data_IF_172365725815
#
_entry.id   IF_172365725815
#
_cell.length_a   1.000
_cell.length_b   1.000
_cell.length_c   1.000
_cell.angle_alpha   90.00
_cell.angle_beta   90.00
_cell.angle_gamma   90.00
#
_symmetry.space_group_name_H-M   'P 1'
#
loop_
_entity.id
_entity.type
_entity.pdbx_description
1 polymer ?
#
# COMPACT_ATOMS: atom_id res chain seq x y z
N UNK A 1 -20.26 11.53 -45.80
CA UNK A 1 -20.25 12.49 -44.74
C UNK A 1 -21.58 12.29 -44.05
N UNK A 2 -21.68 11.61 -42.97
CA UNK A 2 -23.09 11.45 -42.04
C UNK A 2 -23.08 13.00 -41.27
N UNK A 3 -23.74 13.18 -41.55
CA UNK A 3 -24.44 14.56 -40.53
C UNK A 3 -24.63 14.32 -39.19
N UNK A 4 -23.62 14.68 -38.65
CA UNK A 4 -23.58 14.43 -36.87
C UNK A 4 -24.90 14.83 -36.26
N UNK A 5 -25.79 13.96 -36.22
CA UNK A 5 -27.54 14.63 -35.60
C UNK A 5 -26.78 15.12 -34.01
N UNK A 6 -27.68 15.90 -33.71
CA UNK A 6 -27.30 17.22 -33.08
C UNK A 6 -28.01 16.60 -31.72
N UNK A 7 -27.54 16.40 -30.54
CA UNK A 7 -27.76 16.16 -29.44
C UNK A 7 -28.94 16.72 -28.68
N UNK A 8 -29.99 17.55 -29.43
CA UNK A 8 -30.83 18.38 -29.34
C UNK A 8 -32.23 17.20 -29.98
N UNK A 9 -31.73 15.96 -30.50
CA UNK A 9 -33.05 15.17 -31.24
C UNK A 9 -33.56 14.61 -30.61
N UNK A 10 -32.94 14.29 -29.17
CA UNK A 10 -33.21 12.70 -28.53
C UNK A 10 -34.08 13.68 -27.71
N UNK A 11 -35.23 12.99 -26.89
CA UNK A 11 -35.79 12.90 -26.21
C UNK A 11 -35.34 12.70 -24.63
N UNK A 12 -35.94 13.18 -23.30
CA UNK A 12 -35.38 12.99 -21.96
C UNK A 12 -35.18 11.11 -22.15
N UNK A 13 -36.17 10.37 -22.39
CA UNK A 13 -36.36 9.01 -22.23
C UNK A 13 -34.86 8.21 -23.01
N UNK A 14 -35.44 8.73 -23.77
CA UNK A 14 -33.96 8.19 -24.84
C UNK A 14 -32.78 8.47 -24.26
N UNK A 15 -32.42 9.36 -23.91
CA UNK A 15 -31.08 10.13 -23.72
C UNK A 15 -31.14 9.24 -22.44
N UNK A 16 -31.90 8.68 -21.02
CA UNK A 16 -31.91 7.85 -20.25
C UNK A 16 -31.34 6.51 -20.90
N UNK A 17 -31.84 5.64 -21.90
CA UNK A 17 -31.88 4.38 -22.31
C UNK A 17 -30.37 5.00 -22.60
N UNK A 18 -30.13 5.47 -23.81
CA UNK A 18 -28.47 6.24 -23.86
C UNK A 18 -27.63 5.95 -22.65
N UNK A 19 -27.98 6.31 -21.96
CA UNK A 19 -26.80 6.10 -21.20
C UNK A 19 -26.96 5.08 -19.99
N UNK A 20 -27.66 4.46 -19.81
CA UNK A 20 -27.93 2.72 -19.45
C UNK A 20 -27.10 2.33 -19.70
N UNK A 21 -27.69 2.05 -21.33
CA UNK A 21 -26.59 1.28 -22.50
C UNK A 21 -25.28 1.50 -22.58
N UNK A 22 -24.66 3.03 -22.23
CA UNK A 22 -23.23 3.49 -22.00
C UNK A 22 -22.80 3.04 -20.79
N UNK A 23 -23.57 2.71 -19.85
CA UNK A 23 -23.33 2.35 -18.58
C UNK A 23 -23.22 1.14 -18.77
N UNK A 24 -24.29 0.39 -18.70
CA UNK A 24 -23.96 -1.70 -18.96
C UNK A 24 -22.35 -1.85 -20.01
N UNK A 25 -22.49 -1.31 -20.91
CA UNK A 25 -20.87 -1.58 -22.01
C UNK A 25 -19.93 -0.84 -21.26
N UNK A 26 -19.90 -0.06 -20.91
CA UNK A 26 -18.41 0.26 -19.87
C UNK A 26 -18.22 -0.01 -19.16
N UNK A 27 -19.30 -0.56 -18.22
CA UNK A 27 -19.24 -1.45 -16.60
C UNK A 27 -18.93 -2.88 -17.41
N UNK A 28 -19.13 -3.80 -18.45
CA UNK A 28 -18.75 -5.07 -19.28
C UNK A 28 -17.39 -4.90 -19.61
N UNK A 29 -16.82 -3.76 -20.17
CA UNK A 29 -15.52 -3.32 -20.58
C UNK A 29 -14.65 -3.68 -19.31
N UNK A 30 -15.10 -2.41 -18.42
CA UNK A 30 -13.80 -2.92 -16.98
C UNK A 30 -13.83 -4.12 -16.23
N UNK A 31 -14.79 -4.77 -16.47
CA UNK A 31 -15.50 -6.27 -16.05
C UNK A 31 -14.41 -7.15 -16.89
N UNK A 32 -14.47 -7.03 -17.94
CA UNK A 32 -13.56 -7.91 -18.75
C UNK A 32 -12.02 -7.76 -18.75
N UNK A 33 -11.44 -6.35 -18.73
CA UNK A 33 -10.12 -5.82 -18.45
C UNK A 33 -9.67 -6.35 -17.00
N UNK A 34 -10.79 -6.40 -15.90
CA UNK A 34 -10.36 -6.84 -14.37
C UNK A 34 -9.83 -8.67 -14.45
N UNK A 35 -11.25 -9.25 -15.37
CA UNK A 35 -10.67 -10.43 -15.10
C UNK A 35 -9.47 -10.98 -16.07
N UNK A 36 -9.16 -10.32 -17.19
CA UNK A 36 -7.95 -10.82 -17.99
C UNK A 36 -6.64 -10.20 -16.92
N UNK A 37 -6.61 -9.11 -16.34
CA UNK A 37 -5.36 -8.81 -15.20
C UNK A 37 -5.84 -9.53 -14.43
N UNK A 38 -6.71 -10.41 -13.97
CA UNK A 38 -6.50 -11.23 -12.65
C UNK A 38 -5.99 -12.76 -13.30
N UNK A 39 -6.44 -13.49 -14.52
CA UNK A 39 -5.86 -13.99 -15.01
C UNK A 39 -3.82 -14.36 -15.57
N UNK A 40 -3.78 -12.78 -15.63
CA UNK A 40 -2.16 -12.92 -16.14
C UNK A 40 -1.55 -12.89 -14.71
N UNK A 41 -2.44 -12.29 -13.42
CA UNK A 41 -1.66 -12.17 -12.14
C UNK A 41 -1.80 -13.59 -11.87
N UNK A 42 -2.93 -14.20 -11.33
CA UNK A 42 -3.09 -15.67 -11.12
C UNK A 42 -2.34 -16.86 -11.67
N UNK A 43 -1.68 -16.51 -13.33
CA UNK A 43 -0.69 -17.27 -13.69
C UNK A 43 0.73 -17.02 -12.89
N UNK A 44 0.77 -15.92 -13.33
CA UNK A 44 2.46 -15.08 -13.19
C UNK A 44 2.24 -15.90 -11.49
N UNK A 45 1.86 -14.99 -10.43
CA UNK A 45 1.73 -15.78 -9.03
C UNK A 45 2.14 -17.74 -9.26
N UNK A 46 1.10 -18.62 -9.24
CA UNK A 46 1.60 -19.81 -10.17
C UNK A 46 2.79 -20.40 -10.57
N UNK A 47 3.32 -19.59 -11.70
CA UNK A 47 4.55 -19.76 -12.13
C UNK A 47 5.94 -19.62 -11.34
N UNK A 48 5.75 -18.38 -11.25
CA UNK A 48 6.60 -17.84 -9.76
C UNK A 48 6.85 -18.83 -8.67
N UNK A 49 5.84 -19.44 -8.16
CA UNK A 49 5.96 -20.47 -6.74
C UNK A 49 6.17 -21.78 -7.26
N UNK A 50 5.90 -22.36 -8.33
CA UNK A 50 6.43 -23.29 -9.20
C UNK A 50 7.55 -23.60 -9.25
N UNK A 51 8.30 -22.32 -9.97
CA UNK A 51 9.92 -22.07 -10.31
C UNK A 51 10.65 -22.06 -9.06
N UNK A 52 9.90 -21.15 -7.82
CA UNK A 52 10.67 -21.24 -6.73
C UNK A 52 10.67 -22.59 -5.95
N UNK A 53 9.71 -23.01 -5.84
CA UNK A 53 10.06 -24.52 -5.07
C UNK A 53 10.95 -25.72 -6.13
N UNK A 54 10.93 -25.47 -7.29
CA UNK A 54 11.80 -26.01 -8.42
C UNK A 54 13.57 -25.84 -7.86
N UNK A 55 13.26 -24.83 -7.99
CA UNK A 55 14.94 -23.99 -7.17
C UNK A 55 15.40 -24.41 -6.11
N UNK A 56 14.19 -24.26 -5.30
CA UNK A 56 14.33 -24.76 -3.33
C UNK A 56 14.73 -25.85 -3.18
N UNK A 57 13.89 -27.18 -3.84
CA UNK A 57 14.21 -28.61 -3.73
C UNK A 57 15.51 -28.97 -5.15
N UNK A 58 15.99 -28.28 -6.03
CA UNK A 58 17.37 -28.58 -6.76
C UNK A 58 18.01 -28.45 -5.75
N UNK A 59 18.32 -27.15 -5.23
CA UNK A 59 19.19 -26.51 -4.36
C UNK A 59 20.12 -27.10 -3.22
N UNK A 60 18.18 -27.69 -2.40
CA UNK A 60 18.44 -28.62 -1.39
C UNK A 60 19.18 -29.94 -1.58
N UNK A 61 18.76 -30.71 -2.67
CA UNK A 61 19.17 -32.23 -3.40
C UNK A 61 20.80 -31.77 -3.82
N UNK A 62 21.45 -30.73 -4.10
CA UNK A 62 22.63 -30.57 -4.57
C UNK A 62 23.68 -30.29 -3.27
N UNK A 63 22.90 -29.57 -2.12
CA UNK A 63 23.15 -29.86 -0.83
C UNK A 63 24.08 -31.11 -0.12
N UNK A 64 22.46 -31.82 -0.26
CA UNK A 64 22.55 -33.48 0.27
C UNK A 64 23.79 -33.78 -0.41
N UNK A 65 23.99 -33.69 -2.08
CA UNK A 65 24.99 -34.79 -2.50
C UNK A 65 26.17 -34.29 -2.29
N UNK A 66 26.39 -32.60 -1.91
CA UNK A 66 27.71 -32.00 -1.35
C UNK A 66 28.41 -32.82 -0.22
N UNK A 67 27.49 -32.96 0.98
CA UNK A 67 27.63 -33.53 2.29
C UNK A 67 27.89 -34.39 2.23
N UNK A 68 26.90 -35.37 1.14
CA UNK A 68 27.38 -37.20 1.10
C UNK A 68 28.73 -37.60 0.47
N UNK A 69 29.56 -36.60 -0.17
CA UNK A 69 30.50 -36.80 -1.05
C UNK A 69 31.52 -36.43 0.08
N UNK A 70 31.45 -35.63 1.45
CA UNK A 70 32.27 -35.25 2.20
C UNK A 70 32.39 -36.62 3.23
N UNK A 71 31.01 -36.78 3.96
CA UNK A 71 31.02 -38.02 4.80
C UNK A 71 31.68 -39.31 3.99
N UNK A 72 31.95 -39.85 2.84
CA UNK A 72 32.94 -40.81 2.10
C UNK A 72 34.43 -40.30 2.12
N UNK A 73 34.76 -39.34 2.52
CA UNK A 73 36.26 -39.17 2.43
C UNK A 73 36.78 -39.07 3.94
N UNK A 74 36.10 -39.20 4.95
CA UNK A 74 36.39 -39.34 6.06
C UNK A 74 36.09 -40.83 6.93
N UNK A 75 35.82 -41.77 5.88
CA UNK A 75 35.71 -43.29 6.27
C UNK A 75 37.03 -44.02 5.27
N UNK A 76 37.71 -44.32 5.65
CA UNK A 76 38.70 -45.81 5.11
C UNK A 76 38.64 -47.11 5.32
N UNK A 77 37.46 -47.41 5.82
CA UNK A 77 37.70 -48.85 5.89
C UNK A 77 35.91 -50.09 5.64
N UNK A 78 35.15 -49.77 5.36
CA UNK A 78 33.56 -50.52 5.63
C UNK A 78 32.93 -49.92 5.01
N UNK A 79 32.36 -50.38 3.04
CA UNK A 79 31.97 -50.24 1.93
C UNK A 79 30.10 -49.99 2.78
N UNK A 80 30.04 -50.77 3.22
CA UNK A 80 28.38 -51.09 3.72
C UNK A 80 28.09 -49.28 5.04
N UNK A 81 29.64 -49.38 5.85
CA UNK A 81 29.13 -48.08 6.73
C UNK A 81 29.38 -46.91 5.84
N UNK A 82 29.80 -46.72 4.71
CA UNK A 82 30.35 -45.94 3.90
C UNK A 82 28.68 -45.30 3.60
N UNK A 83 28.13 -46.26 2.77
CA UNK A 83 26.94 -46.03 2.32
C UNK A 83 25.68 -45.88 3.05
N UNK A 84 25.42 -45.83 4.53
CA UNK A 84 24.88 -45.61 5.49
C UNK A 84 25.52 -44.85 5.97
N UNK A 85 26.66 -44.12 6.15
CA UNK A 85 26.86 -41.78 6.92
C UNK A 85 26.43 -41.38 5.28
N UNK A 86 26.41 -41.61 4.13
CA UNK A 86 26.34 -40.96 3.13
C UNK A 86 24.87 -40.79 2.93
N UNK A 87 24.20 -42.21 3.20
CA UNK A 87 22.70 -41.73 3.08
C UNK A 87 22.22 -40.80 4.47
N UNK A 88 23.11 -40.98 5.51
CA UNK A 88 22.74 -39.67 6.57
C UNK A 88 23.25 -37.87 6.38
N UNK A 89 24.47 -38.22 5.68
CA UNK A 89 25.29 -36.87 5.49
C UNK A 89 24.27 -36.14 4.26
N UNK A 90 23.93 -37.28 3.14
CA UNK A 90 22.27 -36.21 2.19
C UNK A 90 21.57 -35.92 3.08
N UNK A 91 20.69 -36.59 3.80
CA UNK A 91 19.44 -36.17 4.32
C UNK A 91 19.88 -35.10 5.35
N UNK A 92 21.03 -34.78 6.34
CA UNK A 92 21.28 -33.95 6.79
C UNK A 92 21.87 -32.34 6.04
N UNK A 93 22.77 -32.69 4.89
CA UNK A 93 22.88 -31.93 3.43
C UNK A 93 21.94 -31.26 3.27
N UNK A 94 20.55 -31.72 2.91
CA UNK A 94 19.36 -31.30 2.35
C UNK A 94 18.67 -30.68 3.10
N UNK A 95 18.45 -30.79 4.51
CA UNK A 95 17.96 -30.45 5.67
C UNK A 95 18.74 -29.04 6.22
N UNK A 96 19.81 -28.63 6.03
CA UNK A 96 20.71 -28.17 5.93
C UNK A 96 20.50 -26.56 5.12
N UNK A 97 20.73 -27.21 3.97
CA UNK A 97 20.41 -26.09 2.83
C UNK A 97 19.11 -25.65 2.84
N UNK A 98 18.13 -26.41 2.55
CA UNK A 98 16.73 -26.14 3.04
C UNK A 98 16.80 -25.23 4.05
N UNK A 99 16.66 -25.16 5.40
CA UNK A 99 17.08 -24.54 6.34
C UNK A 99 17.40 -23.11 6.15
N UNK A 100 19.00 -22.96 5.60
CA UNK A 100 19.46 -21.72 5.23
C UNK A 100 18.59 -20.61 4.18
N UNK A 101 18.07 -21.40 3.34
CA UNK A 101 17.43 -20.88 2.21
C UNK A 101 15.94 -20.02 2.98
N UNK A 102 15.17 -21.29 3.66
CA UNK A 102 14.23 -20.53 4.25
C UNK A 102 14.49 -19.55 5.44
N UNK A 103 15.84 -19.18 6.30
CA UNK A 103 15.77 -18.23 7.08
C UNK A 103 16.49 -17.03 6.21
N UNK A 104 16.85 -17.42 5.08
CA UNK A 104 17.34 -16.37 3.94
C UNK A 104 16.12 -15.60 3.20
N UNK A 105 14.85 -16.43 3.18
CA UNK A 105 13.46 -15.94 2.56
C UNK A 105 13.18 -15.03 3.74
N UNK A 106 13.36 -13.78 3.56
CA UNK A 106 12.83 -12.94 3.99
C UNK A 106 11.12 -12.48 3.51
N UNK A 107 10.44 -12.63 4.48
CA UNK A 107 8.75 -11.90 4.19
C UNK A 107 9.11 -10.57 3.63
N UNK A 108 8.75 -10.65 2.55
CA UNK A 108 8.41 -9.26 1.83
C UNK A 108 7.05 -8.53 2.76
N UNK A 109 7.50 -7.26 3.81
CA UNK A 109 6.58 -6.82 3.99
C UNK A 109 5.62 -5.84 3.31
N UNK A 110 5.88 -6.04 2.01
CA UNK A 110 5.13 -4.96 1.05
C UNK A 110 3.77 -5.47 0.60
N UNK A 111 3.07 -4.70 1.12
CA UNK A 111 1.43 -4.60 0.73
C UNK A 111 1.51 -3.71 -1.00
N UNK A 112 2.24 -3.71 -1.38
CA UNK A 112 2.35 -2.67 -2.70
C UNK A 112 3.26 -3.60 -3.93
N UNK A 113 3.30 -5.09 -3.38
CA UNK A 113 3.94 -5.46 -4.80
C UNK A 113 2.96 -5.95 -5.57
N UNK A 114 2.69 -5.21 -6.78
CA UNK A 114 1.77 -5.01 -7.58
C UNK A 114 2.08 -6.84 -8.34
N UNK A 115 1.83 -7.59 -7.80
CA UNK A 115 1.98 -9.03 -7.94
C UNK A 115 0.92 -9.91 -6.73
N UNK A 116 0.94 -9.35 -6.18
CA UNK A 116 0.28 -10.26 -4.78
C UNK A 116 1.00 -10.97 -4.14
N UNK A 117 2.05 -11.77 -4.61
CA UNK A 117 2.95 -12.55 -3.72
C UNK A 117 3.41 -12.64 -2.62
N UNK A 118 2.40 -13.03 -1.71
CA UNK A 118 2.57 -12.75 -0.01
C UNK A 118 3.45 -13.94 0.51
N UNK A 119 4.14 -14.84 -0.76
CA UNK A 119 5.45 -15.82 -0.25
C UNK A 119 6.41 -15.63 -1.62
N UNK A 120 7.47 -16.26 -0.76
CA UNK A 120 8.71 -16.25 -1.85
C UNK A 120 9.07 -15.16 -3.20
N UNK A 121 9.87 -13.93 -2.01
CA UNK A 121 10.85 -13.32 -2.59
C UNK A 121 12.16 -13.34 -2.41
N UNK A 122 12.89 -14.17 -2.44
CA UNK A 122 14.93 -14.31 -2.01
C UNK A 122 14.99 -15.13 -3.41
N UNK A 123 14.80 -16.61 -2.93
CA UNK A 123 15.12 -17.87 -3.91
C UNK A 123 15.46 -17.82 -5.39
N UNK A 124 15.00 -16.74 -6.11
CA UNK A 124 15.33 -16.63 -7.54
C UNK A 124 15.83 -15.19 -7.76
N UNK A 125 16.62 -15.53 -8.88
CA UNK A 125 17.59 -14.20 -9.00
C UNK A 125 16.57 -12.89 -9.39
N UNK A 126 16.65 -11.76 -9.78
CA UNK A 126 15.73 -11.01 -10.39
C UNK A 126 15.95 -11.34 -12.08
N UNK A 127 17.00 -11.89 -12.92
CA UNK A 127 16.58 -12.12 -14.24
C UNK A 127 16.21 -13.38 -14.05
N UNK A 128 15.66 -14.26 -13.21
CA UNK A 128 15.30 -15.73 -13.65
C UNK A 128 13.58 -14.70 -13.00
N UNK A 129 13.74 -14.04 -11.86
CA UNK A 129 12.12 -13.81 -11.76
C UNK A 129 11.27 -13.22 -12.70
N UNK A 130 11.99 -11.82 -13.88
CA UNK A 130 11.65 -11.25 -15.02
C UNK A 130 11.31 -12.02 -15.98
N UNK A 131 12.48 -13.05 -16.22
CA UNK A 131 12.01 -14.16 -17.15
C UNK A 131 11.08 -15.18 -16.92
N UNK A 132 10.64 -15.41 -15.71
CA UNK A 132 9.70 -16.28 -15.15
C UNK A 132 8.16 -15.56 -15.38
N UNK A 133 8.15 -14.43 -14.92
CA UNK A 133 7.14 -13.20 -15.10
C UNK A 133 6.65 -13.48 -16.61
N UNK A 134 7.68 -13.23 -17.37
CA UNK A 134 7.59 -12.55 -18.82
C UNK A 134 6.97 -13.96 -19.91
N UNK A 135 7.42 -15.15 -19.33
CA UNK A 135 6.95 -16.58 -20.12
C UNK A 135 5.64 -16.85 -18.93
N UNK A 136 5.21 -16.66 -18.26
CA UNK A 136 4.10 -16.62 -17.74
C UNK A 136 2.85 -16.05 -17.92
N UNK A 137 3.08 -14.22 -18.27
CA UNK A 137 2.09 -13.17 -18.86
C UNK A 137 1.83 -13.74 -20.00
N UNK A 138 2.91 -14.55 -21.32
CA UNK A 138 2.95 -14.98 -22.31
C UNK A 138 2.01 -16.38 -22.62
N UNK A 139 2.14 -16.73 -21.67
CA UNK A 139 1.04 -18.41 -21.30
C UNK A 139 -0.46 -18.03 -21.04
N UNK A 140 -0.65 -16.70 -19.88
CA UNK A 140 -1.83 -16.25 -19.73
C UNK A 140 -2.39 -15.74 -20.65
N UNK A 141 -1.44 -14.94 -21.97
CA UNK A 141 -2.23 -14.60 -22.66
C UNK A 141 -2.93 -15.02 -23.86
N UNK A 142 -2.19 -16.78 -23.83
CA UNK A 142 -2.68 -17.40 -24.89
C UNK A 142 -3.43 -18.48 -24.24
N UNK A 143 -3.95 -18.64 -23.36
CA UNK A 143 -5.06 -19.16 -22.69
C UNK A 143 -6.54 -18.77 -23.39
N UNK A 144 -6.81 -19.89 -23.49
CA UNK A 144 -8.65 -19.64 -23.87
C UNK A 144 -9.14 -18.80 -23.14
N UNK A 145 -9.37 -18.30 -22.04
CA UNK A 145 -10.19 -17.78 -20.93
C UNK A 145 -9.58 -16.42 -21.70
N UNK A 146 -8.54 -15.81 -21.42
CA UNK A 146 -7.99 -14.25 -22.00
C UNK A 146 -8.51 -14.43 -23.17
N UNK A 147 -7.82 -15.00 -24.33
CA UNK A 147 -8.52 -15.11 -25.62
C UNK A 147 -10.09 -14.83 -26.07
N UNK A 148 -10.84 -15.18 -25.44
CA UNK A 148 -11.91 -15.46 -25.76
C UNK A 148 -12.87 -14.27 -25.18
N UNK A 149 -12.04 -13.47 -23.54
CA UNK A 149 -12.02 -12.31 -23.21
C UNK A 149 -11.61 -10.85 -23.88
N UNK A 150 -10.21 -11.35 -24.57
CA UNK A 150 -9.92 -10.25 -25.68
C UNK A 150 -10.55 -10.21 -26.62
N UNK A 151 -11.52 -11.46 -27.33
CA UNK A 151 -12.39 -11.26 -28.29
C UNK A 151 -13.81 -10.25 -28.21
N UNK A 152 -14.26 -10.80 -27.03
CA UNK A 152 -15.31 -10.53 -26.32
C UNK A 152 -15.01 -8.31 -26.05
N UNK A 153 -13.83 -8.20 -25.21
CA UNK A 153 -13.03 -6.76 -25.29
C UNK A 153 -13.49 -6.19 -26.79
N UNK A 154 -12.56 -6.72 -27.67
CA UNK A 154 -13.09 -6.10 -28.78
C UNK A 154 -13.89 -5.95 -29.93
N UNK A 155 -14.80 -6.66 -29.26
CA UNK A 155 -16.61 -6.72 -29.77
C UNK A 155 -17.09 -5.52 -29.11
N UNK A 156 -16.74 -5.17 -28.22
CA UNK A 156 -17.02 -4.10 -27.64
C UNK A 156 -16.42 -2.44 -28.30
N UNK A 157 -15.04 -2.93 -28.26
CA UNK A 157 -14.62 -1.83 -29.11
C UNK A 157 -14.58 -1.13 -30.40
N UNK A 158 -15.47 -1.79 -31.13
CA UNK A 158 -15.48 -1.98 -32.66
C UNK A 158 -17.22 -1.75 -32.65
N UNK A 159 -18.09 -2.25 -31.28
CA UNK A 159 -19.18 -2.04 -31.39
C UNK A 159 -19.71 -0.18 -31.92
N UNK A 160 -20.44 -0.38 -33.38
CA UNK A 160 -20.44 0.97 -33.67
C UNK A 160 -21.77 1.43 -33.13
N UNK A 161 -22.63 1.33 -32.75
CA UNK A 161 -23.74 1.58 -31.33
C UNK A 161 -22.93 2.71 -30.50
N UNK A 162 -22.20 2.03 -29.73
CA UNK A 162 -21.25 2.24 -28.52
C UNK A 162 -20.69 3.29 -29.06
N UNK A 163 -19.74 3.09 -29.77
CA UNK A 163 -19.42 4.62 -30.56
C UNK A 163 -19.96 5.58 -30.90
N UNK A 164 -20.78 5.00 -31.23
CA UNK A 164 -21.95 6.76 -31.91
C UNK A 164 -22.49 7.13 -30.49
N UNK A 165 -23.11 6.34 -29.80
CA UNK A 165 -23.79 7.00 -28.47
C UNK A 165 -22.50 7.92 -27.83
N UNK A 166 -21.14 7.25 -27.35
CA UNK A 166 -20.38 7.88 -27.01
C UNK A 166 -20.17 9.14 -27.97
N UNK A 167 -19.70 8.99 -28.65
CA UNK A 167 -19.50 10.56 -29.53
C UNK A 167 -20.68 11.70 -29.19
N UNK A 168 -21.32 11.32 -28.54
CA UNK A 168 -22.61 12.36 -28.66
C UNK A 168 -22.65 13.41 -26.95
N UNK A 169 -21.50 12.24 -26.40
CA UNK A 169 -21.17 12.88 -24.86
C UNK A 169 -20.30 14.03 -25.25
N UNK A 170 -20.07 15.36 -24.15
CA UNK A 170 -19.01 15.76 -24.58
C UNK A 170 -17.67 15.21 -23.77
N UNK A 171 -16.50 15.83 -24.30
CA UNK A 171 -15.38 15.38 -24.19
C UNK A 171 -15.21 15.71 -23.17
N UNK A 172 -14.41 14.03 -22.76
CA UNK A 172 -14.21 13.96 -21.01
C UNK A 172 -15.41 13.72 -19.79
N UNK A 173 -16.83 13.42 -20.27
CA UNK A 173 -17.50 12.92 -19.49
C UNK A 173 -17.98 11.13 -19.95
N UNK A 174 -16.40 9.99 -20.06
CA UNK A 174 -16.72 8.83 -20.39
C UNK A 174 -16.25 8.20 -19.66
N UNK A 175 -16.72 7.76 -17.84
CA UNK A 175 -16.66 7.13 -16.80
C UNK A 175 -17.62 6.74 -16.31
N UNK A 176 -17.77 5.80 -15.79
CA UNK A 176 -19.35 5.06 -14.95
C UNK A 176 -19.92 6.20 -14.04
N UNK A 177 -19.34 6.71 -13.21
CA UNK A 177 -19.03 7.72 -12.48
C UNK A 177 -20.22 9.49 -12.79
N UNK A 178 -19.75 9.32 -14.16
CA UNK A 178 -20.22 10.68 -14.91
C UNK A 178 -21.20 9.99 -15.61
N UNK A 179 -21.43 9.00 -16.10
CA UNK A 179 -22.74 8.49 -16.79
C UNK A 179 -23.77 8.17 -15.37
N UNK A 180 -23.26 7.90 -14.20
CA UNK A 180 -24.16 7.66 -13.30
C UNK A 180 -24.82 9.26 -12.64
N UNK A 181 -24.07 9.81 -12.97
CA UNK A 181 -24.30 11.16 -12.43
C UNK A 181 -25.26 12.61 -12.83
N UNK A 182 -25.26 11.82 -14.35
CA UNK A 182 -26.02 12.55 -15.81
C UNK A 182 -27.38 11.96 -15.62
N UNK A 183 -27.08 10.68 -15.40
CA UNK A 183 -28.46 9.26 -15.24
C UNK A 183 -29.27 10.11 -14.48
N UNK A 184 -28.67 10.73 -13.34
CA UNK A 184 -29.86 11.12 -11.87
C UNK A 184 -30.44 12.46 -12.33
N UNK A 185 -29.38 13.31 -12.86
CA UNK A 185 -29.63 14.73 -13.39
C UNK A 185 -30.62 14.37 -14.45
N UNK A 186 -30.69 13.41 -15.08
CA UNK A 186 -32.02 13.35 -16.12
C UNK A 186 -33.12 12.91 -15.46
N UNK A 187 -33.16 12.17 -14.56
CA UNK A 187 -34.37 11.50 -14.45
C UNK A 187 -35.03 12.37 -13.05
N UNK A 188 -34.18 13.66 -12.15
CA UNK A 188 -34.28 14.20 -11.74
C UNK A 188 -35.13 15.12 -12.34
N UNK A 189 -35.16 15.30 -13.93
CA UNK A 189 -35.75 16.46 -14.33
C UNK A 189 -34.85 17.87 -14.32
N UNK A 190 -33.82 17.74 -13.90
CA UNK A 190 -32.64 18.65 -13.63
C UNK A 190 -31.99 19.06 -14.92
N UNK A 191 -31.87 18.10 -15.97
CA UNK A 191 -31.41 18.45 -17.28
C UNK A 191 -32.18 17.82 -18.14
N UNK A 192 -32.07 18.85 -19.08
CA UNK A 192 -32.55 17.97 -20.58
C UNK A 192 -32.12 17.74 -21.75
N UNK A 193 -31.02 17.54 -21.94
CA UNK A 193 -30.24 17.17 -22.50
C UNK A 193 -28.80 16.60 -21.98
N UNK A 194 -27.67 16.23 -22.76
CA UNK A 194 -26.14 15.20 -22.68
C UNK A 194 -25.63 16.71 -22.04
N UNK A 195 -25.63 18.01 -22.59
CA UNK A 195 -24.66 19.05 -22.62
C UNK A 195 -24.94 19.57 -21.26
N UNK A 196 -26.43 19.82 -20.85
CA UNK A 196 -26.50 20.51 -19.60
C UNK A 196 -26.65 19.49 -18.71
N UNK A 197 -27.01 18.34 -18.88
CA UNK A 197 -26.80 16.99 -17.35
C UNK A 197 -25.05 17.09 -17.15
N UNK A 198 -24.10 16.91 -18.05
CA UNK A 198 -22.97 16.72 -17.73
C UNK A 198 -22.35 18.53 -17.67
N UNK A 199 -22.95 19.77 -17.45
CA UNK A 199 -22.37 20.64 -16.96
C UNK A 199 -22.76 20.79 -15.77
N UNK A 200 -24.07 20.72 -15.36
CA UNK A 200 -24.40 20.15 -13.99
C UNK A 200 -23.56 19.48 -13.20
N UNK A 201 -23.50 18.46 -13.59
CA UNK A 201 -22.64 17.38 -13.29
C UNK A 201 -20.81 17.89 -12.50
N UNK A 202 -20.71 18.43 -13.97
CA UNK A 202 -19.21 18.98 -13.19
C UNK A 202 -19.56 20.29 -12.01
N UNK A 203 -20.51 20.87 -12.31
CA UNK A 203 -20.76 21.84 -11.15
C UNK A 203 -20.98 20.91 -9.76
N UNK A 204 -21.67 20.26 -9.55
CA UNK A 204 -21.40 19.28 -8.28
C UNK A 204 -20.21 18.26 -7.98
N UNK A 205 -19.55 18.15 -8.87
CA UNK A 205 -18.38 17.74 -8.78
C UNK A 205 -17.25 18.80 -8.34
N UNK A 206 -17.13 19.90 -8.34
CA UNK A 206 -16.76 21.09 -8.39
C UNK A 206 -16.79 21.82 -6.79
N UNK A 207 -17.92 21.57 -6.52
CA UNK A 207 -19.01 21.84 -5.27
C UNK A 207 -18.63 20.91 -3.87
N UNK A 208 -18.61 19.60 -4.54
CA UNK A 208 -18.35 18.37 -3.62
C UNK A 208 -16.80 18.39 -3.34
N UNK A 209 -15.68 18.72 -4.51
CA UNK A 209 -14.59 18.79 -4.14
C UNK A 209 -13.99 19.92 -3.06
N UNK A 210 -14.56 21.28 -3.45
CA UNK A 210 -14.48 22.50 -2.35
C UNK A 210 -14.94 22.05 -1.42
N UNK A 211 -16.33 21.62 -1.07
CA UNK A 211 -16.60 21.00 0.59
C UNK A 211 -15.60 20.19 1.07
N UNK A 212 -15.08 19.00 0.37
CA UNK A 212 -13.94 17.99 1.07
C UNK A 212 -12.67 18.85 1.49
N UNK A 213 -12.72 19.99 0.68
CA UNK A 213 -11.10 21.10 0.76
C UNK A 213 -11.80 21.42 2.16
N UNK A 214 -12.82 22.12 2.12
CA UNK A 214 -12.97 22.82 3.47
C UNK A 214 -13.01 22.21 4.47
N UNK A 215 -13.31 20.98 4.40
CA UNK A 215 -13.88 20.12 6.05
C UNK A 215 -12.12 19.64 6.58
N UNK A 216 -11.27 19.41 5.18
CA UNK A 216 -9.73 18.79 5.65
C UNK A 216 -9.37 20.08 6.13
N UNK A 217 -9.04 21.05 5.95
CA UNK A 217 -8.84 22.54 6.31
C UNK A 217 -9.29 23.14 7.64
N UNK A 218 -10.67 22.56 7.89
CA UNK A 218 -11.18 22.81 9.51
C UNK A 218 -10.90 21.95 10.37
N UNK A 219 -10.53 21.07 9.68
CA UNK A 219 -9.95 19.62 10.64
C UNK A 219 -8.46 19.95 11.26
N UNK A 220 -7.68 20.65 10.30
CA UNK A 220 -6.10 20.73 10.31
C UNK A 220 -6.11 22.20 11.30
N UNK A 221 -6.79 23.13 11.20
CA UNK A 221 -7.35 24.00 12.33
C UNK A 221 -7.23 23.98 13.72
N UNK A 222 -8.16 22.87 13.27
CA UNK A 222 -9.13 22.19 14.84
C UNK A 222 -7.46 21.67 15.53
N UNK A 223 -7.27 20.73 14.58
CA UNK A 223 -5.57 20.27 15.36
C UNK A 223 -4.41 21.07 15.85
N UNK A 224 -4.37 22.28 14.91
CA UNK A 224 -3.52 23.39 15.42
C UNK A 224 -3.80 24.15 16.08
N UNK A 225 -5.31 24.37 16.48
CA UNK A 225 -5.58 25.02 17.98
C UNK A 225 -5.40 23.79 18.97
N UNK A 226 -5.76 22.62 18.92
CA UNK A 226 -5.16 22.09 20.06
C UNK A 226 -4.20 21.92 20.51
N UNK A 227 -2.85 21.91 19.32
CA UNK A 227 -1.60 21.93 19.63
C UNK A 227 -1.17 23.29 20.64
N UNK A 228 -1.65 24.70 20.09
CA UNK A 228 -1.42 26.20 21.07
C UNK A 228 -2.16 25.63 22.12
N UNK A 229 -2.95 25.41 22.23
CA UNK A 229 -3.63 24.63 23.78
C UNK A 229 -2.58 24.03 24.40
N UNK A 230 -2.08 22.86 23.75
CA UNK A 230 -0.85 22.36 24.67
C UNK A 230 0.28 22.73 25.20
N UNK A 231 0.44 23.83 23.91
CA UNK A 231 1.50 24.67 24.50
C UNK A 231 1.39 25.72 25.62
N UNK A 232 0.43 26.10 25.39
CA UNK A 232 -0.20 27.46 26.14
C UNK A 232 0.09 26.91 27.61
N UNK A 233 -0.61 25.29 27.74
CA UNK A 233 -0.39 24.72 28.96
C UNK A 233 0.83 23.97 29.28
N UNK A 234 1.30 23.96 28.30
CA UNK A 234 3.29 24.04 28.79
C UNK A 234 3.98 24.65 29.30
N UNK A 235 4.10 26.36 28.63
CA UNK A 235 3.96 27.43 29.05
C UNK A 235 3.65 27.71 30.28
N UNK A 236 2.53 27.65 31.07
CA UNK A 236 1.84 28.16 32.26
C UNK A 236 2.22 27.19 33.37
N UNK A 237 2.57 25.68 32.55
CA UNK A 237 3.43 24.51 33.45
C UNK A 237 4.60 24.98 33.99
N UNK A 238 5.77 25.50 32.83
CA UNK A 238 7.28 25.92 32.71
C UNK A 238 7.32 27.15 34.25
N UNK A 239 5.74 28.44 33.48
CA UNK A 239 6.15 29.32 34.61
C UNK A 239 5.90 29.26 35.80
N UNK A 240 5.15 28.31 36.21
CA UNK A 240 5.02 28.01 37.28
C UNK A 240 5.83 27.38 38.17
N UNK A 241 6.50 26.36 37.44
CA UNK A 241 8.00 25.96 37.93
C UNK A 241 9.34 26.57 37.91
N UNK A 242 9.37 27.80 36.82
CA UNK A 242 10.40 28.68 37.56
C UNK A 242 10.15 29.40 38.25
N UNK A 243 8.57 29.96 38.50
CA UNK A 243 8.33 30.51 40.20
C UNK A 243 8.63 30.27 41.28
N UNK A 244 8.57 28.40 41.10
CA UNK A 244 8.68 27.63 42.60
C UNK A 244 10.37 27.65 42.36
N UNK A 245 10.86 27.62 41.43
CA UNK A 245 12.29 27.68 42.04
C UNK A 245 13.20 28.64 42.25
N UNK A 246 12.55 30.01 41.66
CA UNK A 246 12.81 31.12 42.55
C UNK A 246 12.58 31.60 43.64
N UNK A 247 11.63 31.14 44.50
CA UNK A 247 10.65 30.94 45.56
C UNK A 247 12.09 30.18 46.14
N UNK A 248 12.03 28.97 46.01
CA UNK A 248 13.06 28.23 46.43
C UNK A 248 14.51 28.56 47.21
N UNK A 249 14.98 29.46 46.00
CA UNK A 249 16.28 29.57 45.72
C UNK A 249 15.93 31.18 46.61
N UNK A 250 15.35 31.54 46.64
CA UNK A 250 15.17 33.41 47.70
C UNK A 250 15.39 32.27 49.14
N UNK A 251 14.78 31.53 49.51
CA UNK A 251 14.47 30.22 51.00
C UNK A 251 15.59 30.41 51.47
N UNK A 252 16.41 29.30 50.11
CA UNK A 252 18.14 28.91 50.52
C UNK A 252 19.18 30.42 51.05
N UNK A 253 18.74 31.25 49.82
CA UNK A 253 19.82 32.45 50.25
C UNK A 253 19.25 32.93 51.31
N UNK A 254 17.88 32.96 51.90
CA UNK A 254 17.52 33.47 53.40
C UNK A 254 18.20 32.92 54.74
N UNK A 255 18.46 30.89 54.28
CA UNK A 255 18.72 30.05 55.16
C UNK A 255 20.08 30.13 55.09
N UNK A 256 21.05 30.38 54.12
CA UNK A 256 22.50 30.83 54.13
C UNK A 256 22.87 32.28 54.95
N UNK A 257 22.27 33.11 54.51
CA UNK A 257 22.31 34.14 55.35
C UNK A 257 21.76 34.05 56.89
N UNK A 258 20.84 33.34 57.38
CA UNK A 258 20.46 33.28 58.57
C UNK A 258 22.03 31.94 59.40
N UNK A 259 22.20 31.56 58.68
CA UNK A 259 23.67 30.30 58.93
C UNK A 259 24.48 30.79 59.04
N UNK A 260 25.18 31.96 58.54
CA UNK A 260 26.12 32.73 58.34
C UNK A 260 26.16 33.93 59.05
N UNK A 261 25.15 34.25 60.07
CA UNK A 261 25.17 35.63 61.09
C UNK A 261 25.07 34.16 62.16
N UNK A 262 24.88 33.45 62.10
CA UNK A 262 24.98 32.01 63.98
C UNK A 262 26.42 31.59 63.82
N UNK A 263 26.80 31.41 62.15
CA UNK A 263 28.30 31.37 62.40
C UNK A 263 29.18 32.46 63.40
N UNK A 264 28.42 33.71 62.50
CA UNK A 264 29.36 35.02 62.85
C UNK A 264 28.99 35.11 64.43
N UNK A 265 27.76 35.12 65.22
CA UNK A 265 27.47 35.01 66.50
C UNK A 265 28.39 33.92 67.40
N UNK A 266 28.69 32.82 66.80
CA UNK A 266 29.28 31.88 67.61
C UNK A 266 30.76 32.19 67.23
N UNK A 267 31.16 32.83 66.75
CA UNK A 267 32.86 33.65 66.41
C UNK A 267 32.81 34.04 67.49
N UNK A 268 31.76 34.95 67.85
CA UNK A 268 31.95 36.41 68.47
C UNK A 268 31.43 35.68 70.04
N UNK A 269 30.82 34.40 70.36
CA UNK A 269 30.97 34.06 72.13
C UNK A 269 31.97 32.99 71.83
N UNK A 270 32.20 31.99 71.06
CA UNK A 270 33.57 31.11 71.19
C UNK A 270 34.87 32.13 71.56
N UNK A 271 35.05 33.44 71.21
CA UNK A 271 36.16 34.07 71.90
C UNK A 271 35.91 34.05 73.47
N UNK A 272 35.07 33.83 74.14
CA UNK A 272 35.44 33.89 75.17
C UNK A 272 35.18 32.28 76.70
N UNK A 273 35.23 31.05 76.00
CA UNK A 273 35.87 29.89 76.82
C UNK A 273 36.67 29.73 76.68
N UNK A 274 37.65 30.57 76.64
CA UNK A 274 39.15 30.29 76.57
C UNK A 274 40.09 30.94 77.30
N UNK A 275 39.88 30.96 78.55
CA UNK A 275 40.79 32.04 79.51
C UNK A 275 41.09 31.13 80.59
N UNK A 276 41.30 30.03 81.14
CA UNK A 276 41.51 29.82 82.88
C UNK A 276 43.32 29.69 83.05
#
# INVERSE_FOLDING_TARGET
MAEQQNINQFGREELIDILQYLYVQIDEFFTIKNKMSSIVEQTISTRVKQATTAKYNRNGNIGGIIFALMGVVELGNNFFNALFLMGLMYLFGQATVRLFMWLMARPTNKKHSAFGLNYTVNVLSKKQLEKVTQEATVEAEHSQEYQSLLADKLALESNQTLLYFLSLIPDNFANLTDFAGMLVLLQDFRATNFQEAANLWRTEQHQQSVMNQQKKMAEQLARRNAQISQLRDQAERLRKGQAHLEDAAARATIQNARANEKLANMERYGVHATIR
#
